data_IF_181711856855
#
_entry.id   IF_181711856855
#
_cell.length_a   1.000
_cell.length_b   1.000
_cell.length_c   1.000
_cell.angle_alpha   90.00
_cell.angle_beta   90.00
_cell.angle_gamma   90.00
#
_symmetry.space_group_name_H-M   'P 1'
#
loop_
_entity.id
_entity.type
_entity.pdbx_description
1 polymer ?
#
# COMPACT_ATOMS: atom_id res chain seq x y z
N UNK A 1 19.85 9.59 0.68
CA UNK A 1 18.66 9.27 -0.94
C UNK A 1 19.61 7.93 -1.26
N UNK A 2 18.43 6.80 -0.48
CA UNK A 2 19.50 5.38 -1.26
C UNK A 2 19.36 5.39 -3.13
N UNK A 3 20.39 5.09 -3.88
CA UNK A 3 20.64 4.70 -5.18
C UNK A 3 19.41 4.02 -5.97
N UNK A 4 18.10 3.47 -5.76
CA UNK A 4 17.72 2.71 -5.73
C UNK A 4 17.44 2.70 -7.40
N UNK A 5 17.44 1.57 -8.26
CA UNK A 5 17.22 1.71 -9.25
C UNK A 5 15.64 1.91 -10.22
N UNK A 6 15.73 2.85 -11.10
CA UNK A 6 14.28 3.15 -11.51
C UNK A 6 13.45 1.77 -11.96
N UNK A 7 14.14 1.35 -12.82
CA UNK A 7 13.93 -0.29 -13.25
C UNK A 7 13.97 -1.43 -12.51
N UNK A 8 13.14 -2.30 -11.99
CA UNK A 8 13.23 -3.01 -11.15
C UNK A 8 12.44 -4.11 -11.81
N UNK A 9 12.93 -5.28 -11.93
CA UNK A 9 12.41 -6.70 -11.91
C UNK A 9 11.91 -7.66 -10.90
N UNK A 10 10.46 -7.23 -10.93
CA UNK A 10 9.88 -7.03 -9.09
C UNK A 10 9.95 -8.94 -8.41
N UNK A 11 9.92 -9.98 -9.23
CA UNK A 11 10.55 -11.52 -9.10
C UNK A 11 11.74 -11.76 -8.86
N UNK A 12 12.88 -11.07 -9.41
CA UNK A 12 13.61 -11.21 -8.80
C UNK A 12 14.27 -9.93 -7.98
N UNK A 13 13.74 -9.04 -7.59
CA UNK A 13 13.94 -8.28 -6.79
C UNK A 13 13.51 -8.74 -5.07
N UNK A 14 12.16 -9.83 -5.29
CA UNK A 14 11.96 -10.26 -4.02
C UNK A 14 12.79 -11.72 -3.96
N UNK A 15 12.97 -12.50 -4.83
CA UNK A 15 14.51 -13.38 -4.83
C UNK A 15 15.19 -13.25 -4.29
N UNK A 16 15.95 -11.98 -4.33
CA UNK A 16 17.17 -11.11 -3.98
C UNK A 16 16.97 -10.96 -2.28
N UNK A 17 15.95 -10.42 -2.23
CA UNK A 17 15.09 -10.18 -0.72
C UNK A 17 15.01 -10.73 0.26
N UNK A 18 14.41 -11.90 -0.38
CA UNK A 18 13.91 -13.40 0.57
C UNK A 18 14.03 -12.97 2.19
N UNK A 19 15.18 -13.19 2.76
CA UNK A 19 15.73 -12.98 3.85
C UNK A 19 14.73 -11.77 4.84
N UNK A 20 14.61 -10.76 3.78
CA UNK A 20 13.84 -9.51 4.68
C UNK A 20 12.79 -9.80 5.01
N UNK A 21 12.18 -10.66 4.29
CA UNK A 21 10.61 -11.49 4.72
C UNK A 21 10.48 -12.15 5.92
N UNK A 22 11.14 -12.88 6.30
CA UNK A 22 11.56 -13.28 7.52
C UNK A 22 11.42 -12.30 9.16
N UNK A 23 10.89 -13.16 10.21
CA UNK A 23 10.91 -12.17 10.79
C UNK A 23 13.11 -12.07 11.32
N UNK A 24 13.48 -10.99 12.02
CA UNK A 24 12.28 -9.82 12.76
C UNK A 24 11.66 -8.94 11.88
N UNK A 25 12.43 -8.66 10.54
CA UNK A 25 11.95 -7.96 9.43
C UNK A 25 10.78 -8.14 8.98
N UNK A 26 10.44 -8.61 8.36
CA UNK A 26 9.29 -8.84 8.28
C UNK A 26 8.81 -8.52 6.65
N UNK A 27 9.39 -6.84 5.97
CA UNK A 27 9.35 -5.89 5.04
C UNK A 27 10.29 -5.77 4.72
N UNK A 28 10.34 -4.86 3.32
CA UNK A 28 11.61 -4.35 2.64
C UNK A 28 10.79 -3.33 1.78
N UNK A 29 11.30 -2.20 1.53
CA UNK A 29 10.73 -1.18 0.81
C UNK A 29 11.84 -1.39 -0.66
N UNK A 30 11.13 -1.33 -1.52
CA UNK A 30 11.54 -1.80 -3.52
C UNK A 30 11.67 -0.09 -3.40
N UNK A 31 10.85 0.79 -3.29
CA UNK A 31 10.88 1.99 -3.33
C UNK A 31 10.51 3.08 -1.87
N UNK A 32 11.20 4.06 -1.77
CA UNK A 32 10.90 4.63 -0.61
C UNK A 32 11.03 6.54 -1.39
N UNK A 33 10.24 6.82 -1.50
CA UNK A 33 10.48 8.16 -2.95
C UNK A 33 8.55 8.89 -2.29
N UNK A 34 7.65 9.56 -3.33
CA UNK A 34 6.45 10.10 -2.69
C UNK A 34 5.79 8.72 -2.54
N UNK A 35 5.59 7.75 -3.56
CA UNK A 35 5.12 6.43 -3.40
C UNK A 35 6.43 5.59 -2.43
N UNK A 36 6.18 5.07 -1.54
CA UNK A 36 6.06 3.55 -0.82
C UNK A 36 6.01 2.67 -1.70
N UNK A 37 6.29 1.91 -1.92
CA UNK A 37 6.89 0.80 -2.55
C UNK A 37 7.33 -0.67 -2.09
N UNK A 38 6.32 -1.31 -1.19
CA UNK A 38 7.33 -2.14 -0.38
C UNK A 38 6.21 -3.72 -0.49
N UNK A 39 7.71 -4.61 0.21
CA UNK A 39 6.85 -6.47 0.25
C UNK A 39 6.80 -6.92 1.26
N UNK A 40 6.31 -7.45 1.75
CA UNK A 40 5.97 -8.00 3.47
C UNK A 40 5.53 -9.00 3.48
N UNK A 41 6.72 -9.90 4.18
CA UNK A 41 6.33 -11.25 4.66
C UNK A 41 5.56 -11.34 6.15
N UNK A 42 6.21 -12.91 6.62
CA UNK A 42 5.87 -13.28 7.55
C UNK A 42 6.68 -14.44 8.02
N UNK A 43 6.08 -15.34 9.32
CA UNK A 43 4.76 -14.95 10.12
C UNK A 43 5.14 -13.52 10.90
N UNK A 44 3.78 -12.67 10.89
CA UNK A 44 3.95 -11.35 11.64
C UNK A 44 2.63 -11.14 11.86
N UNK A 45 2.08 -11.02 13.54
CA UNK A 45 0.94 -11.18 14.31
C UNK A 45 0.92 -10.03 15.35
N UNK A 46 0.53 -9.15 15.19
CA UNK A 46 0.69 -7.70 16.02
C UNK A 46 -0.94 -7.20 16.22
N UNK A 47 -0.71 -6.85 17.70
CA UNK A 47 -2.88 -6.05 18.24
C UNK A 47 -2.76 -4.78 18.24
N UNK A 48 -1.32 -4.05 17.54
CA UNK A 48 -1.81 -2.81 17.43
C UNK A 48 -2.45 -2.78 16.00
N UNK A 49 -3.38 -1.02 15.79
CA UNK A 49 -3.86 -0.62 14.58
C UNK A 49 -3.45 0.79 14.60
N UNK A 50 -2.23 0.45 13.03
CA UNK A 50 -2.08 1.55 12.43
C UNK A 50 -4.14 2.60 12.20
N UNK A 51 -3.72 3.81 11.78
CA UNK A 51 -4.22 4.71 11.09
C UNK A 51 -3.77 5.72 10.52
N UNK A 52 -3.77 6.01 9.45
CA UNK A 52 -3.31 7.00 8.35
C UNK A 52 -4.57 7.80 7.83
N UNK A 53 -3.75 8.86 7.42
CA UNK A 53 -4.63 9.63 6.41
C UNK A 53 -4.34 9.33 4.60
N UNK A 54 -3.67 8.59 4.19
CA UNK A 54 -3.58 7.81 2.86
C UNK A 54 -4.75 6.77 3.13
N UNK A 55 -4.36 6.50 1.94
CA UNK A 55 -4.91 4.86 1.42
C UNK A 55 -3.67 4.27 1.53
N UNK A 56 -4.18 2.57 1.46
CA UNK A 56 -3.10 1.50 1.38
C UNK A 56 -3.52 0.56 0.51
N UNK A 57 -2.65 0.27 -0.58
CA UNK A 57 -3.35 -1.05 -1.87
C UNK A 57 -2.78 -1.68 -1.31
N UNK A 58 -3.41 -3.48 -1.06
CA UNK A 58 -2.64 -4.34 -0.61
C UNK A 58 -2.93 -5.35 -1.84
N UNK A 59 -1.57 -6.73 -2.23
CA UNK A 59 -2.21 -7.74 -3.48
C UNK A 59 -1.24 -8.39 -2.65
N UNK A 60 -1.55 -9.83 -2.46
CA UNK A 60 -0.99 -11.25 -2.16
C UNK A 60 -0.49 -11.59 -3.13
N UNK A 61 0.66 -11.65 -3.52
CA UNK A 61 1.95 -12.10 -4.22
C UNK A 61 1.96 -14.17 -4.33
N UNK A 62 1.71 -14.25 -2.81
CA UNK A 62 2.16 -15.64 -2.21
C UNK A 62 1.57 -15.52 -0.90
N UNK A 63 0.81 -16.69 -0.78
CA UNK A 63 -0.38 -16.86 0.65
C UNK A 63 -1.10 -15.77 0.56
N UNK A 64 -1.76 -15.77 1.79
CA UNK A 64 -3.08 -15.59 2.36
C UNK A 64 -2.84 -14.72 3.67
N UNK A 65 -3.37 -13.17 3.62
CA UNK A 65 -3.53 -12.83 4.61
C UNK A 65 -4.22 -12.46 5.57
N UNK A 66 -4.66 -11.93 6.80
CA UNK A 66 -6.17 -11.12 7.23
C UNK A 66 -5.72 -9.59 7.45
N UNK A 67 -5.97 -8.98 7.30
CA UNK A 67 -6.31 -7.25 7.13
C UNK A 67 -7.74 -7.57 8.64
N UNK A 68 -7.22 -7.51 9.89
CA UNK A 68 -8.03 -6.71 10.89
C UNK A 68 -8.44 -5.37 10.48
N UNK A 69 -9.67 -4.96 10.97
CA UNK A 69 -10.01 -3.29 10.67
C UNK A 69 -10.76 -3.14 11.93
N UNK A 70 -11.20 -1.76 11.70
CA UNK A 70 -12.19 -1.46 13.02
C UNK A 70 -13.23 -0.52 11.90
N UNK A 71 -14.18 -1.42 11.29
CA UNK A 71 -15.41 -0.79 10.31
C UNK A 71 -16.54 -0.29 11.15
N UNK A 72 -16.94 1.05 11.17
CA UNK A 72 -17.70 1.05 11.80
C UNK A 72 -18.07 0.80 13.47
N UNK A 73 -17.07 0.60 14.27
CA UNK A 73 -16.79 0.86 15.59
C UNK A 73 -16.78 -0.63 15.65
N UNK A 74 -16.40 -1.29 14.66
CA UNK A 74 -16.97 -3.06 14.83
C UNK A 74 -15.53 -3.31 14.40
N UNK A 75 -14.82 -4.77 15.25
CA UNK A 75 -13.84 -5.20 14.49
C UNK A 75 -14.21 -6.36 13.57
N UNK A 76 -13.89 -6.20 12.44
CA UNK A 76 -13.88 -7.19 11.19
C UNK A 76 -12.48 -7.22 10.49
N UNK A 77 -12.48 -8.67 10.13
CA UNK A 77 -11.51 -9.54 9.66
C UNK A 77 -11.53 -9.59 7.98
N UNK A 78 -10.77 -8.94 7.09
CA UNK A 78 -10.63 -8.81 6.34
C UNK A 78 -9.62 -10.09 5.60
N UNK A 79 -10.23 -10.89 4.66
CA UNK A 79 -9.14 -11.93 4.37
C UNK A 79 -9.18 -11.60 2.97
N UNK A 80 -7.51 -11.13 2.58
CA UNK A 80 -6.89 -11.03 1.24
C UNK A 80 -6.14 -12.75 1.21
N UNK A 81 -6.59 -13.25 0.00
CA UNK A 81 -5.93 -14.74 -0.40
C UNK A 81 -5.13 -14.16 -1.36
N UNK A 82 -4.28 -15.20 -1.82
CA UNK A 82 -3.15 -15.00 -2.90
C UNK A 82 -4.28 -14.66 -4.03
N UNK A 83 -3.48 -13.91 -4.89
CA UNK A 83 -3.89 -13.49 -6.07
C UNK A 83 -4.71 -12.30 -6.06
N UNK A 84 -5.42 -12.01 -4.64
CA UNK A 84 -5.97 -11.02 -4.34
C UNK A 84 -5.69 -9.57 -3.74
N UNK A 85 -6.37 -8.21 -4.82
CA UNK A 85 -6.77 -7.35 -4.45
C UNK A 85 -7.42 -6.69 -2.99
N UNK A 86 -6.82 -5.41 -2.79
CA UNK A 86 -7.09 -4.79 -1.57
C UNK A 86 -7.51 -3.48 -1.77
N UNK A 87 -8.03 -2.54 -1.60
CA UNK A 87 -7.89 -0.86 -1.44
C UNK A 87 -8.30 -0.70 -0.07
N UNK A 88 -7.69 0.05 0.97
CA UNK A 88 -8.12 0.25 2.14
C UNK A 88 -8.43 2.40 1.99
N UNK A 89 -9.49 2.59 2.59
CA UNK A 89 -9.51 3.60 2.29
C UNK A 89 -9.07 4.45 3.23
N UNK A 90 -8.28 5.71 3.65
CA UNK A 90 -8.04 6.53 4.52
C UNK A 90 -8.97 6.82 5.59
N UNK A 91 -8.40 6.36 6.89
CA UNK A 91 -8.56 6.93 8.50
C UNK A 91 -9.26 5.64 8.87
N UNK A 92 -9.30 4.38 8.10
CA UNK A 92 -9.81 3.13 8.99
C UNK A 92 -8.56 2.27 10.08
N UNK A 93 -8.53 1.81 11.10
CA UNK A 93 -7.93 1.60 12.09
C UNK A 93 -7.51 -0.12 11.15
N UNK A 94 -6.39 0.01 11.01
CA UNK A 94 -6.25 -1.53 10.38
C UNK A 94 -4.99 -2.44 11.27
N UNK A 95 -5.04 -3.91 11.10
CA UNK A 95 -4.09 -4.60 11.63
C UNK A 95 -3.83 -5.36 10.83
N UNK A 96 -2.53 -5.46 10.25
CA UNK A 96 -2.43 -6.71 9.52
C UNK A 96 -1.69 -7.83 9.81
N UNK A 97 -1.89 -9.43 9.71
CA UNK A 97 -1.48 -10.58 10.24
C UNK A 97 -1.45 -11.29 9.29
N UNK A 98 0.05 -11.63 8.96
CA UNK A 98 0.73 -12.60 7.82
C UNK A 98 1.67 -13.70 8.51
N UNK A 99 0.74 -14.60 7.87
CA UNK A 99 1.21 -16.18 8.22
C UNK A 99 2.80 -16.31 7.24
N UNK A 100 3.61 -17.34 8.05
CA UNK A 100 4.64 -18.18 7.02
C UNK A 100 4.68 -18.00 5.90
N UNK A 101 5.87 -17.71 5.68
CA UNK A 101 6.08 -18.28 3.78
C UNK A 101 4.90 -16.93 2.70
N UNK A 102 4.69 -16.28 3.63
CA UNK A 102 3.33 -15.19 2.26
C UNK A 102 4.85 -14.13 2.28
N UNK A 103 4.24 -13.26 0.68
CA UNK A 103 4.69 -12.34 -0.03
C UNK A 103 3.42 -11.50 -0.33
N UNK A 104 3.37 -10.01 0.76
CA UNK A 104 1.92 -9.37 -0.30
C UNK A 104 3.20 -7.89 -0.73
N UNK A 105 2.44 -6.78 -1.72
CA UNK A 105 2.61 -5.88 -2.12
C UNK A 105 1.37 -5.12 -0.81
N UNK A 106 2.47 -3.83 -0.42
CA UNK A 106 1.87 -3.06 -0.04
C UNK A 106 2.31 -1.48 -1.01
N UNK A 107 1.37 -0.85 -1.05
CA UNK A 107 1.46 0.69 -1.53
C UNK A 107 1.16 1.32 -0.69
N UNK A 108 1.82 2.92 0.22
CA UNK A 108 1.19 3.80 0.71
C UNK A 108 2.21 4.61 -0.21
N UNK A 109 1.97 6.18 0.35
CA UNK A 109 2.41 7.31 -0.18
C UNK A 109 3.14 8.11 1.09
N UNK A 110 3.93 9.27 0.73
CA UNK A 110 4.55 10.49 1.59
C UNK A 110 3.36 10.68 2.09
N UNK A 111 3.64 11.35 3.68
CA UNK A 111 2.65 12.08 4.45
C UNK A 111 2.87 13.90 3.89
N UNK A 112 1.01 14.34 3.86
CA UNK A 112 1.71 15.73 3.54
C UNK A 112 2.12 16.34 5.14
N UNK A 113 2.41 17.24 5.18
CA UNK A 113 2.89 17.74 6.15
C UNK A 113 1.54 18.28 7.44
N UNK A 114 0.68 18.22 7.10
CA UNK A 114 -0.47 18.31 7.97
C UNK A 114 -0.44 17.34 8.32
N UNK A 115 -0.91 15.95 8.04
CA UNK A 115 -1.06 14.68 8.04
C UNK A 115 -0.40 14.17 9.03
N UNK A 116 -1.09 13.60 9.90
CA UNK A 116 -1.10 12.64 11.62
C UNK A 116 -0.96 11.14 11.23
N UNK A 117 -0.28 10.01 11.95
CA UNK A 117 -0.86 8.71 11.70
C UNK A 117 -0.61 8.33 13.33
N UNK A 118 -1.64 7.82 13.23
CA UNK A 118 -2.08 6.81 15.26
C UNK A 118 -1.15 5.40 14.93
N UNK A 119 -0.53 5.18 16.06
CA UNK A 119 -0.69 3.37 16.56
C UNK A 119 -1.23 3.41 17.54
N UNK A 120 -2.57 2.42 17.55
CA UNK A 120 -3.43 2.19 18.67
C UNK A 120 -3.39 0.58 19.21
N UNK A 121 -3.30 0.69 20.32
CA UNK A 121 -4.03 -1.24 20.76
C UNK A 121 -5.53 -0.75 21.56
N UNK A 122 -5.94 -1.53 21.66
CA UNK A 122 -7.56 -2.09 22.33
C UNK A 122 -7.86 -2.72 23.45
N UNK A 123 -8.48 -2.33 24.25
CA UNK A 123 -9.12 -3.29 25.22
C UNK A 123 -9.42 -4.96 24.55
N UNK A 124 -9.06 -5.45 25.18
CA UNK A 124 -9.39 -7.25 24.15
C UNK A 124 -10.77 -7.01 24.16
N UNK A 125 -11.29 -7.66 23.00
CA UNK A 125 -12.80 -8.23 22.41
C UNK A 125 -13.39 -6.90 22.43
N UNK A 126 -13.10 -6.01 22.36
CA UNK A 126 -13.38 -4.26 22.59
C UNK A 126 -12.68 -3.22 21.29
N UNK A 127 -13.82 -1.91 21.17
CA UNK A 127 -13.05 -1.15 20.32
C UNK A 127 -12.45 0.31 21.38
N UNK A 128 -12.59 0.07 22.81
CA UNK A 128 -11.88 1.17 23.89
C UNK A 128 -10.65 0.91 23.42
N UNK A 129 -10.26 2.01 23.74
CA UNK A 129 -8.61 2.65 23.46
C UNK A 129 -7.98 2.11 24.90
N UNK A 130 -6.98 1.12 24.96
CA UNK A 130 -5.81 0.92 25.60
C UNK A 130 -4.89 1.88 25.70
N UNK A 131 -3.97 2.19 24.90
CA UNK A 131 -2.84 2.90 24.48
C UNK A 131 -3.06 2.89 23.17
N UNK A 132 -3.04 4.92 22.90
CA UNK A 132 -2.48 5.34 21.73
C UNK A 132 -1.46 6.04 21.48
N UNK A 133 -0.62 6.50 20.49
CA UNK A 133 0.51 7.47 20.18
C UNK A 133 -0.01 8.10 18.50
N UNK A 134 0.19 9.58 18.68
CA UNK A 134 -0.45 10.39 17.33
C UNK A 134 1.34 10.82 17.12
N UNK A 135 1.76 10.82 15.79
CA UNK A 135 2.69 11.24 15.72
C UNK A 135 3.09 11.22 14.17
N UNK A 136 3.61 12.47 13.60
CA UNK A 136 3.78 13.15 12.13
C UNK A 136 4.94 11.45 11.53
N UNK A 137 4.18 10.90 10.36
CA UNK A 137 4.92 9.78 10.07
C UNK A 137 6.07 10.30 8.63
N UNK A 138 7.38 10.37 9.16
CA UNK A 138 8.10 10.24 7.88
C UNK A 138 9.02 8.73 7.39
N UNK A 139 9.22 8.29 8.31
CA UNK A 139 9.72 6.71 8.16
C UNK A 139 8.86 5.86 8.86
N UNK A 140 7.65 5.11 8.52
CA UNK A 140 7.02 4.46 9.59
C UNK A 140 7.41 3.34 10.08
N UNK A 141 8.39 2.75 9.55
CA UNK A 141 9.20 1.04 9.81
C UNK A 141 10.07 1.85 11.15
N UNK A 142 10.62 2.89 11.08
CA UNK A 142 11.91 3.36 12.00
C UNK A 142 11.02 3.92 13.49
N UNK A 143 9.73 4.42 12.87
CA UNK A 143 9.25 5.53 14.04
C UNK A 143 7.58 4.68 14.92
N UNK A 144 7.76 3.54 14.30
CA UNK A 144 6.55 2.20 14.74
C UNK A 144 7.49 1.47 16.18
N UNK A 145 8.70 1.12 15.92
CA UNK A 145 9.77 0.51 16.97
C UNK A 145 10.00 1.35 17.95
N UNK A 146 10.08 2.16 18.54
CA UNK A 146 10.11 3.07 19.65
C UNK A 146 8.36 2.92 20.59
N UNK A 147 7.48 3.37 19.52
CA UNK A 147 5.94 3.20 20.19
C UNK A 147 5.74 1.99 20.96
N UNK A 148 5.90 1.07 19.77
CA UNK A 148 5.50 -0.40 20.39
C UNK A 148 6.41 -0.86 21.27
N UNK A 149 7.87 -0.70 21.65
CA UNK A 149 8.60 -0.50 22.69
C UNK A 149 7.78 0.11 23.93
N UNK A 150 7.49 1.34 24.13
CA UNK A 150 6.58 2.20 25.15
C UNK A 150 5.51 1.56 25.40
N UNK A 151 4.48 1.20 24.52
CA UNK A 151 3.71 0.00 24.75
C UNK A 151 3.64 -1.27 25.34
N UNK A 152 4.54 -1.86 25.24
CA UNK A 152 4.79 -3.23 25.91
C UNK A 152 5.88 -3.07 27.04
N UNK A 153 6.53 -1.44 27.17
CA UNK A 153 7.00 -1.33 28.64
C UNK A 153 5.47 -0.71 29.80
N UNK A 154 4.49 -0.68 28.95
CA UNK A 154 3.06 0.53 29.98
C UNK A 154 2.34 -0.58 30.73
N UNK A 155 2.07 0.51 31.78
CA UNK A 155 0.93 -0.14 32.80
C UNK A 155 0.05 -0.75 31.91
N UNK A 156 -0.40 -0.58 30.85
CA UNK A 156 -2.09 -0.54 30.66
C UNK A 156 -1.18 -2.15 29.91
N UNK A 157 -0.09 -1.68 28.96
CA UNK A 157 0.05 -3.71 27.97
C UNK A 157 0.21 -4.21 29.65
N UNK A 158 0.68 -4.07 30.89
CA UNK A 158 0.75 -5.11 31.92
C UNK A 158 -0.83 -5.33 32.21
N UNK A 159 -1.63 -4.65 32.58
CA UNK A 159 -2.88 -4.53 33.24
C UNK A 159 -3.94 -5.26 32.74
N UNK A 160 -4.02 -4.98 30.98
CA UNK A 160 -4.69 -4.80 30.13
C UNK A 160 -6.04 -3.61 30.29
N UNK A 161 -5.56 -2.57 30.83
CA UNK A 161 -6.35 -1.69 31.07
C UNK A 161 -5.96 -0.31 31.00
N UNK A 162 -7.14 0.81 30.47
CA UNK A 162 -6.50 2.07 29.97
C UNK A 162 -5.78 2.99 31.23
N UNK A 163 -5.07 3.80 31.11
CA UNK A 163 -4.41 4.58 32.59
C UNK A 163 -5.51 5.23 32.96
N UNK A 164 -6.05 5.53 33.91
CA UNK A 164 -7.42 6.33 34.06
C UNK A 164 -6.99 8.05 33.99
N UNK A 165 -5.84 8.22 34.40
CA UNK A 165 -5.16 9.90 34.03
C UNK A 165 -4.80 10.10 32.65
N UNK A 166 -4.74 8.97 31.65
CA UNK A 166 -4.60 9.24 30.38
C UNK A 166 -6.18 9.84 29.40
N UNK A 167 -5.54 10.99 28.90
CA UNK A 167 -6.79 11.56 28.39
C UNK A 167 -6.58 11.56 26.88
N UNK A 168 -7.18 10.70 26.50
CA UNK A 168 -6.90 10.11 25.10
C UNK A 168 -7.72 11.97 24.19
N UNK A 169 -6.74 12.38 22.90
CA UNK A 169 -7.16 13.37 22.05
C UNK A 169 -8.12 12.68 21.19
N UNK A 170 -8.88 13.99 21.07
CA UNK A 170 -9.75 13.88 19.68
C UNK A 170 -8.78 13.64 18.50
N UNK A 171 -9.66 12.49 17.68
CA UNK A 171 -8.63 12.36 16.73
C UNK A 171 -8.20 13.50 15.65
N UNK A 172 -7.24 13.96 15.17
CA UNK A 172 -7.12 15.27 14.28
C UNK A 172 -8.01 15.13 13.05
N UNK A 173 -8.80 14.45 12.82
CA UNK A 173 -9.94 13.83 11.78
C UNK A 173 -10.79 13.24 12.03
N UNK A 174 -12.12 13.43 11.23
CA UNK A 174 -12.73 12.35 11.05
C UNK A 174 -12.73 10.57 10.56
N UNK A 175 -12.99 9.86 11.38
CA UNK A 175 -12.58 8.49 11.19
C UNK A 175 -13.28 7.89 10.71
N UNK A 176 -13.04 7.28 9.31
CA UNK A 176 -13.85 6.69 8.13
C UNK A 176 -14.85 5.62 8.64
N UNK A 177 -16.06 6.23 8.47
CA UNK A 177 -16.85 5.26 8.67
C UNK A 177 -17.93 4.79 7.47
N UNK A 178 -17.08 4.48 6.45
CA UNK A 178 -17.41 3.35 5.13
C UNK A 178 -17.30 2.21 5.19
N UNK A 179 -18.01 1.54 4.65
CA UNK A 179 -17.93 -0.47 4.67
C UNK A 179 -16.53 -0.18 3.84
N UNK A 180 -15.47 -0.86 3.90
CA UNK A 180 -14.85 -1.89 3.81
C UNK A 180 -15.06 -2.74 2.20
N UNK A 181 -14.14 -2.35 0.77
CA UNK A 181 -14.87 -3.86 0.24
C UNK A 181 -14.09 -4.77 0.29
N UNK A 182 -15.03 -5.91 -0.25
CA UNK A 182 -14.20 -7.11 -0.48
C UNK A 182 -12.94 -7.07 -1.35
N UNK A 183 -12.03 -7.67 -0.83
CA UNK A 183 -11.25 -8.30 -1.66
C UNK A 183 -11.31 -8.93 -3.15
N UNK A 184 -10.71 -8.95 -4.31
CA UNK A 184 -11.14 -9.79 -5.11
C UNK A 184 -9.83 -10.24 -6.21
N UNK A 185 -9.85 -11.22 -6.53
CA UNK A 185 -9.27 -11.91 -8.12
C UNK A 185 -8.53 -11.01 -8.72
N UNK A 186 -6.95 -10.57 -8.87
CA UNK A 186 -7.12 -9.75 -9.94
C UNK A 186 -6.85 -10.44 -11.27
N UNK A 187 -6.61 -11.70 -11.29
CA UNK A 187 -6.49 -12.19 -12.63
C UNK A 187 -8.12 -12.33 -13.03
N UNK A 188 -9.27 -13.05 -12.21
CA UNK A 188 -10.57 -12.72 -12.47
C UNK A 188 -10.92 -11.55 -13.00
N UNK A 189 -11.01 -10.66 -12.31
CA UNK A 189 -11.15 -9.20 -12.51
C UNK A 189 -10.26 -8.60 -14.22
N UNK A 190 -9.43 -9.19 -14.60
CA UNK A 190 -8.29 -8.87 -15.39
C UNK A 190 -9.08 -9.40 -16.75
N UNK A 191 -9.67 -10.39 -16.46
CA UNK A 191 -9.78 -11.42 -18.01
C UNK A 191 -10.74 -10.84 -18.25
N UNK A 192 -11.91 -9.69 -17.34
CA UNK A 192 -12.86 -9.63 -17.31
C UNK A 192 -12.93 -8.25 -18.55
N UNK A 193 -11.49 -7.56 -18.41
CA UNK A 193 -11.31 -6.28 -19.08
C UNK A 193 -10.73 -6.20 -19.75
N UNK A 194 -10.17 -7.45 -20.37
CA UNK A 194 -9.25 -8.01 -21.27
C UNK A 194 -9.81 -7.13 -23.20
N UNK A 195 -11.09 -7.24 -23.16
CA UNK A 195 -11.78 -6.72 -24.44
C UNK A 195 -11.10 -5.31 -24.14
N UNK A 196 -11.35 -4.20 -23.51
CA UNK A 196 -11.64 -2.86 -22.69
C UNK A 196 -9.59 -2.82 -23.53
N UNK A 197 -9.30 -3.65 -22.53
CA UNK A 197 -7.31 -3.17 -22.44
C UNK A 197 -6.53 -3.50 -23.96
N UNK A 198 -7.31 -4.38 -25.04
CA UNK A 198 -7.10 -4.47 -26.41
C UNK A 198 -7.42 -3.70 -26.95
N UNK A 199 -8.37 -3.19 -26.80
CA UNK A 199 -8.65 -1.40 -27.78
C UNK A 199 -7.94 -0.54 -27.20
N UNK A 200 -6.64 -1.17 -26.69
CA UNK A 200 -6.22 0.59 -26.19
C UNK A 200 -6.93 1.29 -25.08
N UNK A 201 -8.16 1.16 -24.38
CA UNK A 201 -8.66 1.91 -23.43
C UNK A 201 -7.90 1.43 -22.01
N UNK A 202 -7.71 2.51 -20.99
CA UNK A 202 -6.88 1.67 -19.66
C UNK A 202 -8.35 2.04 -19.01
N UNK A 203 -8.47 1.10 -17.90
CA UNK A 203 -9.45 0.49 -16.85
C UNK A 203 -9.04 1.08 -15.74
N UNK A 204 -9.47 1.96 -14.94
CA UNK A 204 -9.68 2.41 -13.42
C UNK A 204 -9.77 1.15 -12.33
N UNK A 205 -9.27 0.42 -11.63
CA UNK A 205 -9.84 -0.64 -11.00
C UNK A 205 -10.76 -0.48 -10.13
N UNK A 206 -9.90 0.70 -9.21
CA UNK A 206 -10.85 1.07 -8.07
C UNK A 206 -12.31 1.97 -7.99
N UNK A 207 -11.74 3.12 -9.17
CA UNK A 207 -13.10 3.99 -9.58
C UNK A 207 -12.40 5.55 -8.73
N UNK A 208 -13.25 6.60 -8.92
CA UNK A 208 -12.78 7.89 -8.59
C UNK A 208 -13.35 8.37 -7.64
N UNK A 209 -13.78 7.29 -6.85
CA UNK A 209 -14.17 7.68 -4.99
C UNK A 209 -13.17 7.52 -4.50
N UNK A 210 -12.04 6.92 -4.84
CA UNK A 210 -10.47 6.80 -3.91
C UNK A 210 -9.75 7.91 -4.25
N UNK A 211 -8.75 8.29 -3.30
CA UNK A 211 -7.56 9.05 -3.80
C UNK A 211 -6.52 8.01 -4.72
N UNK A 212 -6.32 6.55 -3.84
CA UNK A 212 -5.51 5.94 -4.97
C UNK A 212 -5.96 5.74 -6.45
N UNK A 213 -5.20 6.03 -7.78
CA UNK A 213 -5.66 5.46 -8.58
C UNK A 213 -4.72 4.54 -9.12
N UNK A 214 -5.64 2.60 -9.22
CA UNK A 214 -4.61 2.03 -10.08
C UNK A 214 -5.06 1.40 -11.35
N UNK A 215 -4.74 1.80 -12.46
CA UNK A 215 -5.30 1.59 -13.76
C UNK A 215 -4.11 0.36 -14.13
N UNK A 216 -5.27 -0.33 -15.37
CA UNK A 216 -4.28 -1.08 -16.26
C UNK A 216 -4.65 -0.69 -17.45
N UNK A 217 -3.39 -0.77 -18.14
CA UNK A 217 -2.91 -0.65 -19.37
C UNK A 217 -3.23 -1.84 -20.57
N UNK A 218 -4.19 -1.65 -21.68
CA UNK A 218 -3.09 -2.61 -22.69
C UNK A 218 -2.44 -1.51 -23.83
N UNK A 219 -2.13 -2.39 -24.83
CA UNK A 219 -1.27 -1.95 -25.82
C UNK A 219 -2.00 -0.07 -26.54
N UNK A 220 -0.72 1.00 -26.76
CA UNK A 220 -0.81 2.48 -27.24
C UNK A 220 0.21 2.92 -26.70
N UNK A 221 -0.36 4.22 -26.56
CA UNK A 221 0.68 5.31 -26.34
C UNK A 221 0.39 6.43 -24.96
N UNK A 222 0.47 6.72 -24.12
CA UNK A 222 0.73 7.79 -23.28
C UNK A 222 1.36 8.82 -23.71
N UNK A 223 0.84 10.10 -24.01
CA UNK A 223 1.39 11.05 -24.51
C UNK A 223 2.88 11.78 -23.74
N UNK A 224 3.03 12.31 -24.10
CA UNK A 224 4.16 13.13 -23.20
C UNK A 224 3.62 13.77 -21.93
N UNK A 225 3.92 13.95 -20.77
CA UNK A 225 3.13 14.48 -19.61
C UNK A 225 4.49 14.64 -18.37
N UNK A 226 3.94 14.86 -17.41
CA UNK A 226 4.51 15.50 -16.42
C UNK A 226 3.15 15.21 -14.70
N UNK A 227 3.92 14.29 -14.18
CA UNK A 227 2.89 13.78 -13.07
C UNK A 227 3.34 14.47 -12.26
N UNK A 228 2.41 14.86 -11.18
CA UNK A 228 2.40 15.75 -9.79
C UNK A 228 2.73 15.07 -8.91
N UNK A 229 2.68 13.34 -9.02
CA UNK A 229 3.02 12.78 -7.78
C UNK A 229 3.62 11.23 -8.43
N UNK A 230 4.48 10.59 -7.77
CA UNK A 230 5.56 9.47 -8.17
C UNK A 230 3.88 8.27 -9.13
N UNK A 231 4.62 7.95 -10.12
CA UNK A 231 3.93 6.99 -11.27
C UNK A 231 4.70 5.65 -11.07
N UNK A 232 4.14 4.31 -10.01
CA UNK A 232 4.78 3.28 -10.10
C UNK A 232 3.90 2.31 -11.72
N UNK A 233 4.57 1.73 -12.36
CA UNK A 233 4.48 1.17 -13.61
C UNK A 233 4.53 -0.23 -13.23
N UNK A 234 3.81 -1.73 -13.25
CA UNK A 234 4.26 -3.08 -13.34
C UNK A 234 3.73 -3.47 -14.69
N UNK A 235 4.53 -3.84 -15.55
CA UNK A 235 4.59 -4.85 -16.74
C UNK A 235 4.33 -5.77 -16.15
N UNK A 236 3.17 -6.56 -16.84
CA UNK A 236 2.59 -7.90 -16.08
C UNK A 236 2.52 -8.98 -17.14
N UNK A 237 2.00 -8.46 -17.95
CA UNK A 237 2.40 -9.30 -19.60
C UNK A 237 2.89 -7.92 -21.17
N UNK A 238 3.71 -8.77 -22.13
CA UNK A 238 3.98 -7.81 -22.84
C UNK A 238 5.33 -7.08 -22.82
N UNK A 239 5.21 -5.98 -23.56
CA UNK A 239 6.58 -5.15 -23.48
C UNK A 239 6.05 -3.91 -23.80
N UNK A 240 6.84 -2.84 -23.10
CA UNK A 240 6.19 -1.16 -23.37
C UNK A 240 7.86 -0.72 -22.85
N UNK A 241 7.88 0.61 -23.55
CA UNK A 241 9.00 1.60 -23.71
C UNK A 241 8.15 2.79 -22.72
N UNK A 242 9.09 3.05 -21.69
CA UNK A 242 9.16 4.34 -21.49
C UNK A 242 10.36 5.35 -21.45
N UNK A 243 10.18 6.46 -21.94
CA UNK A 243 11.12 7.51 -22.03
C UNK A 243 10.80 8.40 -21.71
N UNK A 244 12.11 8.80 -20.45
CA UNK A 244 12.02 9.74 -19.34
C UNK A 244 13.54 10.52 -19.31
N UNK A 245 13.11 11.66 -19.18
CA UNK A 245 14.30 12.99 -19.65
C UNK A 245 15.54 12.37 -20.83
N UNK A 246 14.82 12.04 -21.81
CA UNK A 246 15.62 11.76 -23.46
C UNK A 246 16.56 10.30 -23.31
N UNK A 247 16.15 9.87 -21.78
CA UNK A 247 16.41 7.96 -21.88
C UNK A 247 15.27 6.99 -21.81
N UNK A 248 15.13 5.95 -22.52
CA UNK A 248 14.67 5.01 -23.14
C UNK A 248 14.58 3.75 -21.95
N UNK A 249 13.95 3.31 -21.05
CA UNK A 249 13.83 2.18 -20.42
C UNK A 249 13.30 1.04 -21.36
N UNK A 250 13.47 -0.06 -21.78
CA UNK A 250 12.51 -0.71 -21.82
C UNK A 250 11.83 -1.96 -20.73
N UNK A 251 11.05 -2.03 -20.73
CA UNK A 251 9.57 -2.76 -19.68
C UNK A 251 9.88 -4.34 -20.50
N UNK A 252 9.88 -5.41 -19.45
CA UNK A 252 9.47 -7.02 -20.28
C UNK A 252 8.26 -7.21 -18.92
N UNK A 253 7.87 -8.29 -19.44
CA UNK A 253 7.00 -9.02 -18.08
C UNK A 253 7.37 -8.98 -16.89
N UNK A 254 7.03 -9.11 -15.56
CA UNK A 254 8.01 -8.70 -14.28
C UNK A 254 8.33 -7.29 -13.93
N UNK A 255 8.75 -6.25 -14.95
CA UNK A 255 9.44 -5.05 -14.92
C UNK A 255 8.63 -4.51 -14.13
N UNK A 256 9.03 -3.78 -13.29
CA UNK A 256 8.35 -2.23 -12.62
C UNK A 256 9.56 -1.16 -12.92
N UNK A 257 9.19 0.07 -13.37
CA UNK A 257 9.50 1.21 -13.20
C UNK A 257 8.66 2.11 -12.72
N UNK A 258 9.46 2.79 -11.79
CA UNK A 258 8.93 3.96 -11.01
C UNK A 258 9.58 5.32 -11.71
N UNK A 259 8.22 6.29 -11.71
CA UNK A 259 8.69 7.82 -12.39
C UNK A 259 8.42 8.88 -11.41
N UNK A 260 9.54 9.40 -11.11
CA UNK A 260 9.16 10.55 -10.39
C UNK A 260 8.44 11.52 -10.46
N UNK A 261 7.73 12.17 -9.15
CA UNK A 261 7.23 13.38 -9.43
C UNK A 261 7.41 14.16 -9.86
N UNK A 262 7.09 15.45 -10.99
CA UNK A 262 7.77 16.38 -11.57
C UNK A 262 8.86 15.97 -12.35
N UNK A 263 8.66 14.50 -13.25
CA UNK A 263 9.34 13.88 -14.26
C UNK A 263 8.98 13.95 -15.80
N UNK A 264 9.19 14.40 -16.74
CA UNK A 264 8.21 14.49 -17.89
C UNK A 264 8.42 12.89 -18.27
N UNK A 265 7.23 12.45 -19.00
CA UNK A 265 7.51 10.92 -19.39
C UNK A 265 6.44 10.52 -20.88
N UNK A 266 7.13 9.66 -21.76
CA UNK A 266 6.05 9.41 -22.00
C UNK A 266 6.51 7.77 -22.13
N UNK A 267 5.05 6.62 -22.30
CA UNK A 267 5.12 5.10 -22.28
C UNK A 267 4.32 4.77 -23.72
N UNK A 268 5.25 3.81 -24.51
CA UNK A 268 4.41 3.16 -25.48
C UNK A 268 4.80 1.55 -25.19
N UNK A 269 2.97 1.32 -25.34
CA UNK A 269 3.00 0.17 -24.76
C UNK A 269 2.85 -0.84 -26.56
N UNK A 270 3.76 -1.98 -26.37
CA UNK A 270 3.50 -3.15 -27.58
C UNK A 270 2.18 -3.75 -27.34
N UNK A 271 1.73 -4.41 -28.26
CA UNK A 271 0.27 -5.57 -28.91
C UNK A 271 1.03 -6.56 -27.45
N UNK A 272 -0.19 -6.71 -26.76
CA UNK A 272 -0.01 -7.71 -25.66
C UNK A 272 0.05 -7.42 -24.49
N UNK A 273 0.45 -6.36 -24.52
CA UNK A 273 1.14 -5.51 -23.21
C UNK A 273 -0.53 -5.72 -22.77
N UNK A 274 -0.06 -5.99 -21.11
CA UNK A 274 -1.42 -5.56 -19.89
C UNK A 274 -0.02 -4.72 -18.27
N UNK A 275 -0.26 -3.66 -18.71
CA UNK A 275 0.73 -3.08 -17.43
C UNK A 275 -0.30 -2.25 -16.27
N UNK A 276 0.16 -2.43 -15.38
CA UNK A 276 -0.50 -2.08 -14.05
C UNK A 276 0.37 -0.11 -13.80
N UNK A 277 -0.69 0.60 -13.21
CA UNK A 277 0.08 1.60 -13.14
C UNK A 277 -0.75 2.35 -11.60
N UNK A 278 0.05 2.45 -10.93
CA UNK A 278 -0.09 3.05 -9.40
C UNK A 278 0.13 4.32 -9.19
N UNK A 279 -1.01 5.63 -8.91
CA UNK A 279 -0.35 6.56 -8.26
C UNK A 279 -1.66 7.05 -6.89
N UNK A 280 -0.66 7.78 -6.08
CA UNK A 280 -1.55 8.23 -4.90
C UNK A 280 -1.40 9.58 -4.74
N UNK A 281 -1.93 10.42 -5.48
CA UNK A 281 -1.93 12.30 -5.35
C UNK A 281 -3.09 12.39 -3.94
N UNK A 282 -1.96 13.10 -3.37
CA UNK A 282 -2.90 13.26 -1.72
C UNK A 282 -3.74 14.71 -2.83
N UNK A 283 -3.91 15.26 -3.86
CA UNK A 283 -4.95 16.36 -4.35
C UNK A 283 -5.93 15.56 -4.60
N UNK A 284 -6.45 14.93 -4.56
CA UNK A 284 -7.42 13.74 -4.48
C UNK A 284 -7.77 13.36 -3.69
N UNK A 285 -7.09 13.60 -2.40
CA UNK A 285 -7.58 12.91 -0.98
C UNK A 285 -9.38 13.44 -1.07
N UNK A 286 -9.93 11.96 -0.31
CA UNK A 286 -11.22 12.43 -0.17
C UNK A 286 -11.68 13.13 1.39
N UNK A 287 -12.42 13.65 1.37
CA UNK A 287 -13.03 14.54 2.84
C UNK A 287 -13.13 13.77 3.85
#
# INVERSE_FOLDING_TARGET
MSNSSLLVNVDNWIAQNQNAFLPPVCNKLMHFLQLNIMFVGGPNSRKDYHIEEGEELFYQLKGDMCLKVIENGKHKDVHIREGEMFLLPARIPHSPQRQANTVGLVVERRRLLTETDCLRYHVENTTDILFEKWFYCQNLGTQLVPIIKEFFLSEQCRTGKPDPDEVFRQPPFQMNTRAVMSPFSFKDWLDKQRPSLASGRPVDMFGAQFETEVMVFGPGLTETTVPQSDVWIWQMEGSSKVTMNEQEATLTAGDSFIIPEQSQYQWQREDGTVALLVVQNPERKRP
#
